data_IF_037337817266
#
_entry.id   IF_037337817266
#
_cell.length_a   1.000
_cell.length_b   1.000
_cell.length_c   1.000
_cell.angle_alpha   90.00
_cell.angle_beta   90.00
_cell.angle_gamma   90.00
#
_symmetry.space_group_name_H-M   'P 1'
#
loop_
_entity.id
_entity.type
_entity.pdbx_description
1 polymer ?
#
# COMPACT_ATOMS: atom_id res chain seq x y z
N UNK A 1 36.91 20.02 -29.00
CA UNK A 1 35.52 19.56 -29.37
C UNK A 1 34.79 18.12 -28.97
N UNK A 2 36.00 17.02 -28.47
CA UNK A 2 36.09 16.01 -27.30
C UNK A 2 35.40 15.84 -26.71
N UNK A 3 35.75 16.62 -25.74
CA UNK A 3 35.32 16.13 -24.39
C UNK A 3 33.98 16.64 -23.75
N UNK A 4 32.92 17.53 -25.14
CA UNK A 4 31.61 17.89 -24.62
C UNK A 4 30.82 16.82 -25.14
N UNK A 5 31.34 16.09 -26.32
CA UNK A 5 30.52 15.10 -25.92
C UNK A 5 30.35 13.55 -24.93
N UNK A 6 31.13 13.59 -23.72
CA UNK A 6 31.33 12.76 -23.23
C UNK A 6 30.48 12.81 -21.84
N UNK A 7 30.44 13.92 -21.48
CA UNK A 7 29.70 14.22 -20.45
C UNK A 7 28.77 14.39 -20.60
N UNK A 8 27.85 14.89 -22.29
CA UNK A 8 26.36 14.50 -22.56
C UNK A 8 26.03 13.02 -22.17
N UNK A 9 26.73 12.20 -22.68
CA UNK A 9 26.86 10.55 -22.02
C UNK A 9 26.85 10.13 -20.66
N UNK A 10 27.49 10.70 -20.00
CA UNK A 10 27.43 10.34 -18.27
C UNK A 10 26.13 11.35 -17.87
N UNK A 11 25.81 12.43 -18.38
CA UNK A 11 24.65 13.00 -17.96
C UNK A 11 23.23 12.29 -18.39
N UNK A 12 22.76 11.62 -19.32
CA UNK A 12 21.86 10.76 -19.89
C UNK A 12 21.96 9.55 -19.56
N UNK A 13 23.10 8.97 -18.65
CA UNK A 13 23.31 7.83 -18.05
C UNK A 13 22.73 7.53 -16.11
N UNK A 14 22.97 8.71 -15.83
CA UNK A 14 22.75 9.41 -14.57
C UNK A 14 20.95 9.31 -14.51
N UNK A 15 20.16 9.84 -15.75
CA UNK A 15 19.17 9.80 -15.29
C UNK A 15 18.31 8.35 -15.32
N UNK A 16 19.06 7.17 -15.79
CA UNK A 16 18.56 5.88 -16.01
C UNK A 16 18.57 4.64 -15.02
N UNK A 17 19.36 5.65 -13.95
CA UNK A 17 19.95 4.59 -13.19
C UNK A 17 19.64 4.68 -11.40
N UNK A 18 18.59 6.30 -11.63
CA UNK A 18 18.27 7.12 -10.58
C UNK A 18 17.16 7.40 -10.14
N UNK A 19 16.00 6.62 -10.80
CA UNK A 19 14.59 7.10 -10.21
C UNK A 19 14.32 5.52 -9.31
N UNK A 20 14.19 5.81 -8.03
CA UNK A 20 13.76 4.61 -6.88
C UNK A 20 12.16 3.97 -7.32
N UNK A 21 12.45 3.31 -8.47
CA UNK A 21 11.37 2.55 -9.02
C UNK A 21 11.43 1.18 -8.01
N UNK A 22 9.95 1.15 -7.63
CA UNK A 22 9.40 0.59 -6.80
C UNK A 22 9.21 -1.36 -8.32
N UNK A 23 9.88 -2.57 -7.19
CA UNK A 23 10.14 -3.58 -7.90
C UNK A 23 9.73 -4.44 -7.26
N UNK A 24 9.25 -5.82 -7.94
CA UNK A 24 9.34 -7.11 -7.27
C UNK A 24 10.13 -7.96 -8.17
N UNK A 25 10.73 -9.09 -7.45
CA UNK A 25 11.37 -10.32 -8.47
C UNK A 25 10.74 -11.15 -8.40
N UNK A 26 11.09 -11.58 -9.95
CA UNK A 26 9.85 -12.96 -10.92
C UNK A 26 11.09 -13.40 -11.56
N UNK A 27 11.21 -14.61 -10.98
CA UNK A 27 12.38 -15.81 -11.59
C UNK A 27 13.50 -15.02 -11.74
N UNK A 28 13.90 -14.58 -11.02
CA UNK A 28 15.17 -13.86 -10.93
C UNK A 28 15.74 -12.51 -11.61
N UNK A 29 14.41 -12.18 -12.17
CA UNK A 29 14.83 -10.75 -12.85
C UNK A 29 13.96 -9.54 -11.99
N UNK A 30 14.20 -8.25 -12.14
CA UNK A 30 13.65 -7.16 -11.28
C UNK A 30 12.56 -6.77 -12.14
N UNK A 31 11.54 -6.89 -11.72
CA UNK A 31 10.03 -6.28 -12.51
C UNK A 31 10.09 -4.71 -11.95
N UNK A 32 9.75 -3.99 -12.75
CA UNK A 32 9.27 -2.30 -12.21
C UNK A 32 7.88 -2.12 -12.23
N UNK A 33 7.21 -1.60 -10.90
CA UNK A 33 6.07 -1.63 -10.80
C UNK A 33 6.23 0.29 -11.09
N UNK A 34 5.12 0.95 -10.79
CA UNK A 34 4.30 2.15 -10.89
C UNK A 34 3.54 2.16 -9.66
N UNK A 35 3.91 3.35 -8.77
CA UNK A 35 2.68 3.55 -7.55
C UNK A 35 1.63 4.05 -8.33
N UNK A 36 0.57 3.29 -7.78
CA UNK A 36 -0.97 3.59 -7.86
C UNK A 36 -1.57 4.71 -6.65
N UNK A 37 -1.41 5.98 -7.49
CA UNK A 37 -1.96 7.29 -6.47
C UNK A 37 -3.26 6.87 -6.26
N UNK A 38 -3.93 6.70 -6.64
CA UNK A 38 -5.15 6.85 -6.14
C UNK A 38 -6.05 5.59 -4.95
N UNK A 39 -5.23 4.51 -4.55
CA UNK A 39 -5.20 3.51 -3.79
C UNK A 39 -4.35 3.19 -2.78
N UNK A 40 -4.57 3.62 -1.77
CA UNK A 40 -3.74 2.69 -0.32
C UNK A 40 -3.96 2.04 0.46
N UNK A 41 -3.37 0.78 0.99
CA UNK A 41 -3.66 0.29 2.40
C UNK A 41 -3.18 1.01 3.50
N UNK A 42 -4.44 0.96 4.71
CA UNK A 42 -4.36 1.17 5.69
C UNK A 42 -4.52 0.43 7.21
N UNK A 43 -3.78 0.47 8.63
CA UNK A 43 -3.93 -0.23 9.25
C UNK A 43 -4.36 0.87 10.13
N UNK A 44 -5.35 0.76 11.67
CA UNK A 44 -5.86 1.48 12.47
C UNK A 44 -6.34 0.50 13.63
N UNK A 45 -6.86 0.97 14.41
CA UNK A 45 -7.03 0.73 16.22
C UNK A 45 -8.58 0.40 15.71
N UNK A 46 -9.36 -0.70 16.11
CA UNK A 46 -10.94 -0.47 15.93
C UNK A 46 -11.26 -0.18 16.49
N UNK A 47 -10.77 0.81 17.32
CA UNK A 47 -11.87 1.82 18.57
C UNK A 47 -11.91 3.03 17.30
N UNK A 48 -11.09 3.44 16.62
CA UNK A 48 -11.57 4.40 15.90
C UNK A 48 -11.81 4.57 14.44
N UNK A 49 -12.72 3.20 14.05
CA UNK A 49 -13.06 2.72 12.71
C UNK A 49 -14.01 3.85 11.99
N UNK A 50 -15.15 4.46 13.14
CA UNK A 50 -15.80 5.23 12.43
C UNK A 50 -15.31 6.93 12.38
N UNK A 51 -14.18 7.20 12.77
CA UNK A 51 -13.31 8.38 12.92
C UNK A 51 -12.58 7.93 11.74
N UNK A 52 -12.30 6.87 10.97
CA UNK A 52 -11.39 7.23 9.91
C UNK A 52 -11.85 6.94 8.75
N UNK A 53 -13.21 6.40 9.03
CA UNK A 53 -14.26 6.54 7.79
C UNK A 53 -14.90 7.93 7.58
N UNK A 54 -15.59 8.33 8.67
CA UNK A 54 -16.02 9.77 8.68
C UNK A 54 -15.00 10.58 8.14
N UNK A 55 -13.65 10.69 8.23
CA UNK A 55 -12.36 11.37 8.25
C UNK A 55 -12.39 11.21 6.44
N UNK A 56 -12.12 10.43 5.99
CA UNK A 56 -11.91 9.63 4.64
C UNK A 56 -13.03 10.19 3.62
N UNK A 57 -14.12 9.81 3.99
CA UNK A 57 -15.44 10.28 3.46
C UNK A 57 -15.52 11.85 3.03
N UNK A 58 -14.93 12.55 4.28
CA UNK A 58 -14.71 14.27 4.34
C UNK A 58 -13.69 14.63 2.85
N UNK A 59 -12.70 13.62 3.00
CA UNK A 59 -11.80 13.79 1.73
C UNK A 59 -12.39 13.16 0.54
N UNK A 60 -13.51 12.68 0.71
CA UNK A 60 -13.73 12.32 -0.48
C UNK A 60 -13.11 10.74 -1.45
N UNK A 61 -13.03 10.60 -0.18
CA UNK A 61 -11.95 8.94 -0.47
C UNK A 61 -12.85 7.97 0.46
N UNK A 62 -13.15 6.77 -0.42
CA UNK A 62 -13.88 5.41 -0.16
C UNK A 62 -13.11 4.46 0.70
N UNK A 63 -13.97 3.72 1.53
CA UNK A 63 -13.31 2.60 2.27
C UNK A 63 -13.89 2.04 2.26
N UNK A 64 -12.82 1.11 1.19
CA UNK A 64 -13.04 -0.54 1.16
C UNK A 64 -12.98 -1.26 2.25
N UNK A 65 -13.64 -1.86 3.42
CA UNK A 65 -13.28 -3.00 4.64
C UNK A 65 -13.10 -3.99 4.20
N UNK A 66 -11.95 -5.02 4.38
CA UNK A 66 -12.00 -6.36 4.07
C UNK A 66 -12.56 -6.89 5.98
N UNK A 67 -13.81 -7.23 5.79
CA UNK A 67 -14.53 -8.05 6.87
C UNK A 67 -13.31 -9.22 7.46
N UNK A 68 -12.22 -9.32 8.18
CA UNK A 68 -11.97 -9.93 8.81
C UNK A 68 -12.21 -9.80 10.46
N UNK A 69 -13.00 -10.32 10.91
CA UNK A 69 -13.25 -10.57 12.34
C UNK A 69 -12.16 -11.53 12.54
N UNK A 70 -10.52 -11.65 12.61
CA UNK A 70 -9.63 -12.78 13.29
C UNK A 70 -9.87 -12.74 14.55
N UNK A 71 -10.77 -13.50 14.63
CA UNK A 71 -10.71 -14.36 15.71
C UNK A 71 -9.81 -15.75 15.61
N UNK A 72 -8.84 -15.41 15.74
CA UNK A 72 -7.47 -16.48 15.35
C UNK A 72 -7.32 -16.99 16.72
N UNK A 73 -8.70 -18.04 17.04
CA UNK A 73 -9.03 -18.79 18.40
C UNK A 73 -7.95 -19.67 18.72
N UNK A 74 -7.16 -20.37 17.83
CA UNK A 74 -6.15 -21.23 17.68
C UNK A 74 -4.48 -21.24 18.31
N UNK A 75 -3.98 -20.10 18.44
CA UNK A 75 -2.82 -19.48 18.97
C UNK A 75 -2.84 -18.35 20.30
N UNK A 76 -3.38 -19.29 21.50
CA UNK A 76 -3.01 -18.47 22.78
C UNK A 76 -1.62 -17.43 22.72
N UNK A 77 -1.86 -16.47 22.94
CA UNK A 77 -0.71 -15.77 22.68
C UNK A 77 0.04 -15.75 23.96
N UNK A 78 1.68 -15.58 24.67
CA UNK A 78 2.37 -15.60 25.73
C UNK A 78 1.92 -14.62 26.67
N UNK A 79 0.97 -13.73 26.36
CA UNK A 79 0.80 -12.82 27.23
C UNK A 79 -0.70 -12.24 27.12
N UNK A 80 -2.03 -13.23 27.21
CA UNK A 80 -3.23 -13.37 27.10
C UNK A 80 -3.96 -12.22 27.93
N UNK A 81 -3.21 -11.74 29.23
CA UNK A 81 -3.55 -10.82 29.94
C UNK A 81 -3.18 -9.13 29.73
N UNK A 82 -2.80 -9.26 27.90
CA UNK A 82 -2.73 -7.73 27.89
C UNK A 82 -4.08 -7.09 26.70
N UNK A 83 -4.74 -6.89 27.51
CA UNK A 83 -5.82 -6.01 26.30
C UNK A 83 -5.53 -5.86 24.88
N UNK A 84 -5.88 -6.39 24.19
CA UNK A 84 -5.46 -6.72 22.95
C UNK A 84 -6.44 -5.58 22.11
N UNK A 85 -5.62 -4.83 22.09
CA UNK A 85 -6.20 -3.49 20.88
C UNK A 85 -6.52 -4.34 19.35
N UNK A 86 -7.72 -4.67 19.08
CA UNK A 86 -7.74 -4.66 17.80
C UNK A 86 -7.79 -4.01 16.69
N UNK A 87 -6.89 -4.77 15.93
CA UNK A 87 -6.36 -3.78 14.50
C UNK A 87 -7.11 -4.36 13.76
N UNK A 88 -7.62 -3.12 13.08
CA UNK A 88 -8.14 -3.42 11.63
C UNK A 88 -7.58 -2.73 10.24
N UNK A 89 -7.68 -3.47 9.28
CA UNK A 89 -7.31 -2.77 7.96
C UNK A 89 -8.20 -2.49 7.06
N UNK A 90 -8.08 -1.74 5.98
CA UNK A 90 -8.89 -1.56 4.86
C UNK A 90 -8.13 -0.97 3.65
N UNK A 91 -8.50 -0.63 2.52
CA UNK A 91 -8.10 0.27 1.60
C UNK A 91 -9.55 1.53 1.62
N UNK A 92 -7.80 2.73 1.14
CA UNK A 92 -8.95 3.86 0.81
C UNK A 92 -8.24 4.58 -0.91
N UNK A 93 -9.58 4.49 -1.51
CA UNK A 93 -9.72 4.83 -2.96
C UNK A 93 -10.23 6.16 -3.15
N UNK A 94 -9.63 7.09 -3.96
CA UNK A 94 -9.80 7.75 -4.70
C UNK A 94 -9.76 7.72 -6.05
N UNK A 95 -10.79 7.34 -6.99
CA UNK A 95 -10.64 7.48 -8.03
C UNK A 95 -10.69 8.64 -9.07
N UNK A 96 -10.82 9.55 -8.65
CA UNK A 96 -11.02 10.89 -8.98
C UNK A 96 -9.58 11.47 -8.51
N UNK A 97 -8.48 10.68 -8.07
CA UNK A 97 -7.44 12.28 -7.27
C UNK A 97 -6.49 11.19 -7.26
N UNK A 98 -5.34 11.44 -5.99
CA UNK A 98 -4.45 10.93 -5.33
C UNK A 98 -4.78 11.27 -4.02
N UNK A 99 -4.08 10.14 -3.24
CA UNK A 99 -4.16 9.89 -2.09
C UNK A 99 -2.86 10.48 -1.22
N UNK A 100 -2.52 11.59 -0.34
CA UNK A 100 -1.69 12.34 0.34
C UNK A 100 -0.44 10.95 0.19
N UNK A 101 0.91 11.05 0.14
CA UNK A 101 1.78 10.20 0.61
C UNK A 101 1.94 10.13 2.14
N UNK A 102 1.78 11.12 2.47
CA UNK A 102 1.19 11.49 4.06
C UNK A 102 0.52 10.76 5.29
N UNK A 103 -0.33 10.17 4.28
CA UNK A 103 -1.36 10.37 5.11
C UNK A 103 -1.32 9.36 6.82
N UNK A 104 -0.56 8.65 6.87
CA UNK A 104 -0.44 8.27 7.83
C UNK A 104 0.12 8.73 8.89
N UNK A 105 0.77 10.27 9.04
CA UNK A 105 1.32 11.34 9.27
C UNK A 105 0.24 12.44 9.63
N UNK A 106 -0.72 12.68 8.85
CA UNK A 106 -1.84 13.66 8.69
C UNK A 106 -2.83 12.91 9.57
N UNK A 107 -3.17 11.77 9.64
CA UNK A 107 -4.11 11.30 10.51
C UNK A 107 -3.36 9.92 11.66
N UNK A 108 -1.98 10.43 12.32
CA UNK A 108 -1.24 9.61 12.85
C UNK A 108 -1.67 9.30 14.44
N UNK A 109 -2.69 9.88 15.03
CA UNK A 109 -3.92 9.36 15.95
C UNK A 109 -4.91 8.33 15.71
N UNK A 110 -5.26 7.69 14.71
CA UNK A 110 -5.69 7.04 14.26
C UNK A 110 -5.81 5.75 13.32
N UNK A 111 -4.50 6.12 12.70
CA UNK A 111 -4.20 5.79 11.18
C UNK A 111 -2.77 5.36 12.19
N UNK A 112 -2.16 3.93 12.19
CA UNK A 112 -0.96 3.35 12.70
C UNK A 112 0.00 2.97 11.17
N UNK A 113 -0.26 2.41 10.27
CA UNK A 113 0.34 2.69 8.85
C UNK A 113 -0.50 2.89 7.86
N UNK A 114 0.53 3.30 6.64
CA UNK A 114 -0.30 3.02 5.34
C UNK A 114 0.65 2.37 4.79
N UNK A 115 0.20 1.78 3.53
CA UNK A 115 1.47 1.33 2.53
C UNK A 115 0.91 1.97 0.97
N UNK A 116 1.41 2.10 -0.14
CA UNK A 116 0.95 2.49 -1.51
C UNK A 116 0.62 0.99 -2.29
N UNK A 117 -0.18 1.65 -3.33
CA UNK A 117 -0.46 0.77 -4.28
C UNK A 117 0.79 0.59 -4.82
N UNK A 118 1.15 -0.31 -6.29
CA UNK A 118 1.65 -0.68 -7.63
C UNK A 118 0.86 -1.27 -8.47
N UNK A 119 1.40 -0.90 -9.52
CA UNK A 119 0.87 -1.47 -10.86
C UNK A 119 1.75 -2.17 -11.69
N UNK A 120 1.37 -3.21 -11.93
CA UNK A 120 2.83 -4.14 -13.10
C UNK A 120 2.58 -3.14 -14.43
N UNK A 121 3.68 -3.15 -15.51
CA UNK A 121 3.04 -2.62 -16.99
C UNK A 121 1.97 -3.05 -18.02
N UNK A 122 1.54 -4.74 -17.37
CA UNK A 122 0.17 -5.24 -17.76
C UNK A 122 -0.67 -4.45 -17.08
N UNK A 123 -1.38 -3.35 -16.48
CA UNK A 123 -2.12 -3.13 -15.56
C UNK A 123 -2.54 -3.46 -14.55
N UNK A 124 -1.68 -4.38 -13.68
CA UNK A 124 -2.23 -5.21 -12.43
C UNK A 124 -1.75 -4.87 -11.07
N UNK A 125 -2.86 -4.50 -10.61
CA UNK A 125 -2.97 -3.89 -8.76
C UNK A 125 -1.66 -4.68 -8.59
N UNK A 126 -1.04 -4.19 -7.36
CA UNK A 126 0.11 -5.47 -6.58
C UNK A 126 0.04 -4.27 -5.44
N UNK A 127 -0.41 -5.04 -4.02
CA UNK A 127 0.21 -4.33 -2.95
C UNK A 127 -0.33 -5.21 -1.63
N UNK A 128 -0.14 -4.57 -0.31
CA UNK A 128 -0.18 -5.43 0.55
C UNK A 128 -1.39 -6.27 0.90
N UNK A 129 -1.57 -7.29 0.91
CA UNK A 129 -2.94 -8.09 1.09
C UNK A 129 -3.12 -9.30 2.07
N UNK A 130 -3.99 -9.05 3.09
CA UNK A 130 -4.05 -10.20 3.54
C UNK A 130 -4.41 -11.91 3.08
N UNK A 131 -4.08 -12.76 3.44
CA UNK A 131 -4.63 -14.07 2.99
C UNK A 131 -5.63 -14.18 3.21
N UNK A 132 -6.30 -13.85 3.83
CA UNK A 132 -7.97 -13.84 4.67
C UNK A 132 -8.87 -13.23 3.31
N UNK A 133 -8.14 -12.77 2.45
CA UNK A 133 -9.23 -12.08 1.29
C UNK A 133 -8.96 -12.93 -0.13
N UNK A 134 -8.28 -14.49 0.04
CA UNK A 134 -8.82 -15.42 -0.81
C UNK A 134 -9.81 -16.17 -1.07
N UNK A 135 -10.81 -15.81 -0.52
CA UNK A 135 -12.59 -16.31 -0.69
C UNK A 135 -13.11 -15.07 -1.17
N UNK A 136 -12.69 -15.35 -2.78
CA UNK A 136 -13.52 -15.12 -4.04
C UNK A 136 -12.89 -14.14 -4.84
N UNK A 137 -12.35 -14.98 -6.25
CA UNK A 137 -12.81 -14.08 -7.90
C UNK A 137 -11.71 -13.55 -7.92
N UNK A 138 -10.81 -13.09 -7.68
CA UNK A 138 -9.53 -12.45 -8.73
C UNK A 138 -8.13 -12.88 -8.46
N UNK A 139 -7.43 -13.47 -9.44
CA UNK A 139 -6.15 -13.70 -9.73
C UNK A 139 -5.86 -15.08 -9.74
N UNK A 140 -5.61 -15.69 -10.79
CA UNK A 140 -4.37 -16.42 -11.54
C UNK A 140 -3.04 -16.39 -11.18
N UNK A 141 -2.55 -17.44 -10.03
CA UNK A 141 -1.05 -17.54 -9.87
C UNK A 141 -0.62 -17.41 -11.01
N UNK A 142 0.38 -16.31 -11.30
CA UNK A 142 1.74 -15.92 -12.18
C UNK A 142 2.70 -16.89 -11.88
#
# INVERSE_FOLDING_TARGET
MKALFLIGFISMSINLFGQNDSYYWYKGEKVPLKEASHKKFILFEKENEDQVISDFARNSWEVIKSSVDNTVNTLFPYNANRESRTKKWAFVINEAGKISDSLALQFSSKVLYASPFFMTKQGEEVGLFSRSMESKKYWKRI
#
